data_IF_948171132090
#
_entry.id   IF_948171132090
#
_cell.length_a   1.000
_cell.length_b   1.000
_cell.length_c   1.000
_cell.angle_alpha   90.00
_cell.angle_beta   90.00
_cell.angle_gamma   90.00
#
_symmetry.space_group_name_H-M   'P 1'
#
loop_
_entity.id
_entity.type
_entity.pdbx_description
1 polymer ?
#
# COMPACT_ATOMS: atom_id res chain seq x y z
N UNK A 1 -35.11 -29.35 -22.51
CA UNK A 1 -35.12 -28.21 -21.51
C UNK A 1 -34.22 -27.64 -21.39
N UNK A 2 -34.90 -26.29 -21.10
CA UNK A 2 -34.47 -25.33 -21.23
C UNK A 2 -33.60 -24.62 -19.98
N UNK A 3 -32.97 -24.77 -19.64
CA UNK A 3 -32.49 -24.88 -17.87
C UNK A 3 -32.49 -22.88 -17.64
N UNK A 4 -33.76 -22.68 -16.61
CA UNK A 4 -33.76 -20.84 -16.62
C UNK A 4 -32.59 -20.65 -15.62
N UNK A 5 -31.56 -20.31 -16.11
CA UNK A 5 -30.11 -19.61 -14.81
C UNK A 5 -30.67 -18.18 -14.85
N UNK A 6 -30.88 -18.30 -13.55
CA UNK A 6 -31.57 -17.43 -12.58
C UNK A 6 -30.83 -15.87 -13.13
N UNK A 7 -30.70 -14.61 -12.94
CA UNK A 7 -30.17 -13.82 -13.75
C UNK A 7 -29.52 -13.35 -12.24
N UNK A 8 -29.67 -13.45 -10.89
CA UNK A 8 -28.90 -12.85 -9.70
C UNK A 8 -28.08 -13.69 -9.55
N UNK A 9 -27.04 -12.27 -9.22
CA UNK A 9 -25.31 -13.24 -8.79
C UNK A 9 -25.54 -14.35 -8.02
N UNK A 10 -24.96 -15.16 -7.69
CA UNK A 10 -24.73 -16.50 -7.07
C UNK A 10 -24.00 -16.04 -5.71
N UNK A 11 -24.08 -16.97 -4.37
CA UNK A 11 -23.34 -16.52 -3.35
C UNK A 11 -21.82 -16.67 -3.84
N UNK A 12 -21.76 -17.30 -4.44
CA UNK A 12 -20.12 -17.54 -4.83
C UNK A 12 -19.76 -16.13 -6.01
N UNK A 13 -20.24 -15.37 -6.03
CA UNK A 13 -19.86 -14.37 -7.43
C UNK A 13 -19.86 -13.16 -6.06
N UNK A 14 -20.69 -12.98 -5.38
CA UNK A 14 -20.72 -12.19 -4.31
C UNK A 14 -19.60 -12.14 -3.43
N UNK A 15 -19.20 -13.41 -2.95
CA UNK A 15 -18.35 -14.00 -1.91
C UNK A 15 -16.64 -13.77 -2.25
N UNK A 16 -16.52 -13.78 -4.23
CA UNK A 16 -15.79 -13.64 -4.74
C UNK A 16 -15.14 -12.21 -4.94
N UNK A 17 -16.14 -11.23 -4.96
CA UNK A 17 -15.62 -9.75 -5.12
C UNK A 17 -15.60 -9.46 -3.68
N UNK A 18 -16.72 -9.54 -2.69
CA UNK A 18 -16.51 -9.24 -1.50
C UNK A 18 -14.69 -9.43 -0.58
N UNK A 19 -13.88 -10.93 -1.06
CA UNK A 19 -12.74 -11.26 -0.75
C UNK A 19 -11.75 -10.64 -1.61
N UNK A 20 -12.00 -10.42 -2.55
CA UNK A 20 -10.76 -9.59 -3.35
C UNK A 20 -10.85 -8.02 -3.24
N UNK A 21 -12.07 -6.99 -2.49
CA UNK A 21 -12.50 -5.48 -2.18
C UNK A 21 -11.11 -5.87 -0.83
N UNK A 22 -11.40 -7.52 0.27
CA UNK A 22 -11.18 -7.15 1.11
C UNK A 22 -9.04 -7.40 1.08
N UNK A 23 -9.20 -8.08 0.16
CA UNK A 23 -7.85 -8.46 -0.23
C UNK A 23 -7.06 -6.97 -0.49
N UNK A 24 -7.25 -6.57 -2.07
CA UNK A 24 -6.81 -5.07 -1.84
C UNK A 24 -7.09 -4.01 -1.04
N UNK A 25 -7.96 -3.88 0.14
CA UNK A 25 -8.05 -3.29 1.39
C UNK A 25 -6.82 -3.69 1.78
N UNK A 26 -6.30 -4.24 2.51
CA UNK A 26 -5.48 -5.10 3.26
C UNK A 26 -4.35 -5.18 2.43
N UNK A 27 -4.17 -4.73 1.08
CA UNK A 27 -2.93 -4.58 0.05
C UNK A 27 -2.37 -3.11 0.87
N UNK A 28 -3.73 -2.53 0.60
CA UNK A 28 -3.41 -0.46 0.66
C UNK A 28 -3.05 -0.52 2.21
N UNK A 29 -3.18 -1.05 2.86
CA UNK A 29 -3.55 -0.88 4.84
C UNK A 29 -1.56 -1.73 4.71
N UNK A 30 -1.26 -2.17 4.33
CA UNK A 30 0.06 -2.81 4.59
C UNK A 30 0.83 -1.80 3.66
N UNK A 31 0.67 -1.16 2.81
CA UNK A 31 1.22 -0.31 1.89
C UNK A 31 1.66 0.89 2.76
N UNK A 32 0.34 1.89 3.32
CA UNK A 32 0.16 2.59 4.16
C UNK A 32 1.14 2.48 5.47
N UNK A 33 1.15 0.95 6.10
CA UNK A 33 2.38 0.92 7.02
C UNK A 33 3.43 0.91 7.26
N UNK A 34 4.58 0.54 5.72
CA UNK A 34 5.58 0.91 4.81
C UNK A 34 5.88 2.48 4.88
N UNK A 35 4.61 2.98 5.39
CA UNK A 35 5.00 4.59 5.08
C UNK A 35 5.30 5.32 6.51
N UNK A 36 6.40 6.17 6.78
CA UNK A 36 6.36 6.79 7.61
C UNK A 36 5.85 7.72 7.78
N UNK A 37 5.08 8.80 9.20
CA UNK A 37 4.29 8.98 9.98
C UNK A 37 3.96 10.53 9.19
N UNK A 38 5.13 11.14 8.91
CA UNK A 38 5.18 12.10 7.99
C UNK A 38 4.54 12.25 6.40
N UNK A 39 5.23 11.42 5.91
CA UNK A 39 4.74 9.96 4.63
C UNK A 39 3.34 9.94 4.64
N UNK A 40 2.63 9.72 5.38
CA UNK A 40 1.66 9.06 5.20
C UNK A 40 0.53 9.75 5.64
N UNK A 41 0.80 10.92 6.20
CA UNK A 41 -0.31 11.96 6.40
C UNK A 41 -0.13 13.07 5.02
N UNK A 42 0.86 13.26 4.55
CA UNK A 42 0.73 13.96 3.63
C UNK A 42 0.17 13.33 2.21
N UNK A 43 0.57 11.59 2.09
CA UNK A 43 -0.62 10.85 1.25
C UNK A 43 -1.78 10.93 1.40
N UNK A 44 -2.02 10.61 2.86
CA UNK A 44 -3.65 10.42 3.16
C UNK A 44 -4.21 12.17 2.99
N UNK A 45 -3.52 13.30 3.46
CA UNK A 45 -4.33 14.55 3.88
C UNK A 45 -4.59 14.99 1.74
N UNK A 46 -3.55 14.40 0.84
CA UNK A 46 -3.82 14.44 -0.54
C UNK A 46 -4.61 13.38 -1.57
N UNK A 47 -4.80 12.42 -1.05
CA UNK A 47 -5.27 11.44 -1.74
C UNK A 47 -6.60 10.63 -1.13
N UNK A 48 -6.40 10.43 0.20
CA UNK A 48 -8.10 10.38 0.99
C UNK A 48 -8.77 10.90 1.77
N UNK A 49 -8.17 12.65 1.36
CA UNK A 49 -8.85 13.25 1.60
C UNK A 49 -9.90 13.75 1.03
N UNK A 50 -11.02 13.73 1.04
CA UNK A 50 -12.41 14.67 0.25
C UNK A 50 -11.81 15.97 0.25
N UNK A 51 -11.41 16.64 1.46
CA UNK A 51 -10.83 17.95 0.94
C UNK A 51 -9.31 18.12 0.87
N UNK A 52 -8.79 18.35 -0.16
CA UNK A 52 -7.18 17.92 -0.46
C UNK A 52 -6.60 19.19 -0.01
N UNK A 53 -5.87 18.53 0.79
CA UNK A 53 -4.51 19.46 1.51
C UNK A 53 -3.56 20.79 0.27
N UNK A 54 -3.55 21.88 0.34
CA UNK A 54 -2.82 22.42 -0.37
C UNK A 54 -1.31 21.93 -0.51
N UNK A 55 -0.34 21.89 -1.33
CA UNK A 55 0.94 21.57 -1.32
C UNK A 55 1.42 22.51 -0.14
N UNK A 56 0.85 24.03 -0.43
CA UNK A 56 1.31 25.34 0.36
C UNK A 56 1.09 25.19 2.02
N UNK A 57 -0.40 24.74 2.15
CA UNK A 57 -0.32 24.28 3.65
C UNK A 57 0.44 23.29 4.21
N UNK A 58 0.26 22.58 3.51
CA UNK A 58 1.63 21.10 3.76
C UNK A 58 2.87 21.69 4.55
N UNK A 59 3.67 22.17 3.01
CA UNK A 59 4.64 22.62 3.58
C UNK A 59 4.16 24.01 4.96
N UNK A 60 3.91 24.96 5.01
CA UNK A 60 4.03 25.79 6.20
C UNK A 60 3.35 25.02 7.34
N UNK A 61 2.42 23.99 7.68
CA UNK A 61 2.42 23.14 8.60
C UNK A 61 3.69 22.62 9.31
N UNK A 62 4.37 21.83 8.36
CA UNK A 62 5.94 20.99 7.91
C UNK A 62 6.92 21.82 7.86
N UNK A 63 7.39 22.78 8.25
CA UNK A 63 7.83 23.79 8.08
C UNK A 63 8.87 23.76 7.32
N UNK A 64 8.13 23.19 6.06
CA UNK A 64 9.40 22.72 4.63
C UNK A 64 8.97 23.37 3.86
N UNK A 65 9.95 23.30 2.56
CA UNK A 65 9.92 24.31 1.27
C UNK A 65 8.73 23.11 0.47
N UNK A 66 7.98 23.99 -0.66
CA UNK A 66 6.75 23.08 -1.10
C UNK A 66 7.29 21.84 -2.19
N UNK A 67 8.66 22.26 -2.90
CA UNK A 67 9.50 20.89 -3.37
C UNK A 67 9.88 20.14 -2.63
N UNK A 68 10.12 20.43 -1.22
CA UNK A 68 10.40 19.03 -0.24
C UNK A 68 9.05 18.00 0.18
N UNK A 69 7.78 19.13 0.32
CA UNK A 69 6.55 17.97 0.12
C UNK A 69 6.07 17.32 -1.14
N UNK A 70 6.47 18.02 -2.25
CA UNK A 70 6.29 17.25 -3.76
C UNK A 70 7.35 15.47 -3.55
N UNK A 71 8.90 16.07 -3.23
CA UNK A 71 9.53 14.84 -3.28
C UNK A 71 8.90 13.87 -1.58
N UNK A 72 8.47 14.16 -0.88
CA UNK A 72 7.98 13.39 0.01
C UNK A 72 6.85 12.50 -0.64
N UNK A 73 6.11 13.02 -1.05
CA UNK A 73 4.74 12.39 -1.95
C UNK A 73 5.32 11.49 -2.59
N UNK A 74 6.23 12.04 -3.77
CA UNK A 74 6.59 11.14 -4.67
C UNK A 74 7.52 9.89 -4.21
N UNK A 75 7.92 9.89 -3.21
CA UNK A 75 8.55 8.78 -1.96
C UNK A 75 7.08 7.85 -1.91
N UNK A 76 6.48 8.83 -1.12
CA UNK A 76 5.35 7.74 -0.42
C UNK A 76 4.44 7.10 -1.79
N UNK A 77 4.72 7.90 -2.57
CA UNK A 77 3.74 6.84 -3.69
C UNK A 77 4.30 5.61 -4.43
N UNK A 78 5.38 5.61 -4.52
CA UNK A 78 6.68 5.42 -5.04
C UNK A 78 6.61 4.09 -4.24
N UNK A 79 6.41 4.06 -2.63
CA UNK A 79 6.16 2.88 -1.76
C UNK A 79 5.08 2.09 -1.83
N UNK A 80 4.31 2.82 -1.96
CA UNK A 80 2.82 2.41 -2.01
C UNK A 80 2.59 1.51 -3.13
N UNK A 81 3.22 2.02 -4.51
CA UNK A 81 2.84 1.12 -5.84
C UNK A 81 3.57 0.02 -5.70
N UNK A 82 5.58 0.03 -5.03
CA UNK A 82 5.87 -0.92 -4.73
C UNK A 82 5.51 -2.46 -3.65
N UNK A 83 4.77 -1.62 -2.67
CA UNK A 83 4.02 -2.34 -1.68
C UNK A 83 3.03 -3.14 -2.46
N UNK A 84 1.82 -2.43 -3.01
CA UNK A 84 0.86 -3.19 -4.27
C UNK A 84 1.34 -4.35 -5.08
N UNK A 85 2.73 -3.72 -5.69
CA UNK A 85 3.35 -4.58 -6.74
C UNK A 85 3.56 -6.14 -6.16
N UNK A 86 4.59 -5.89 -4.36
CA UNK A 86 4.90 -7.08 -3.95
C UNK A 86 3.75 -7.98 -3.30
N UNK A 87 2.76 -7.34 -2.52
CA UNK A 87 1.05 -8.09 -2.30
C UNK A 87 0.86 -8.80 -3.69
N UNK A 88 0.78 -8.56 -4.51
CA UNK A 88 0.20 -8.99 -5.93
C UNK A 88 0.96 -10.46 -5.94
N UNK A 89 2.18 -10.48 -5.76
CA UNK A 89 3.82 -11.73 -6.22
C UNK A 89 3.57 -12.17 -5.11
N UNK A 90 3.10 -12.10 -3.85
CA UNK A 90 2.56 -12.87 -2.44
C UNK A 90 1.47 -13.88 -3.03
N UNK A 91 0.73 -13.06 -3.65
CA UNK A 91 -0.82 -14.23 -3.89
C UNK A 91 -0.41 -14.93 -5.06
N UNK A 92 1.26 -14.79 -5.36
CA UNK A 92 0.78 -16.03 -6.82
C UNK A 92 2.43 -16.56 -6.88
N UNK A 93 3.02 -17.13 -5.77
CA UNK A 93 4.51 -17.55 -5.64
C UNK A 93 5.62 -17.68 -4.22
N UNK A 94 6.45 -18.31 -4.03
CA UNK A 94 6.57 -17.92 -2.62
C UNK A 94 8.07 -16.98 -2.39
N UNK A 95 8.37 -16.53 -0.76
CA UNK A 95 8.49 -15.99 -0.17
C UNK A 95 9.90 -16.72 -0.42
N UNK A 96 10.85 -15.55 -1.27
CA UNK A 96 13.08 -16.20 -1.12
C UNK A 96 12.84 -14.65 -1.13
N UNK A 97 13.37 -14.22 0.55
CA UNK A 97 15.10 -14.44 0.67
C UNK A 97 15.29 -14.20 2.06
N UNK A 98 15.64 -15.50 2.17
CA UNK A 98 16.88 -15.53 3.64
C UNK A 98 16.53 -14.30 4.76
N UNK A 99 16.07 -14.48 5.72
CA UNK A 99 16.43 -14.21 7.20
C UNK A 99 18.22 -13.54 7.48
N UNK A 100 18.19 -12.41 7.44
CA UNK A 100 19.18 -11.67 8.06
C UNK A 100 20.21 -12.71 9.11
N UNK A 101 20.97 -13.75 8.35
CA UNK A 101 21.82 -14.56 9.26
C UNK A 101 23.09 -13.74 9.70
N UNK A 102 23.22 -12.73 10.77
CA UNK A 102 24.10 -12.56 11.96
C UNK A 102 25.85 -12.74 10.66
N UNK A 103 26.30 -11.94 11.17
CA UNK A 103 27.77 -11.84 11.07
C UNK A 103 28.26 -12.43 12.09
N UNK A 104 28.79 -13.65 12.21
CA UNK A 104 29.61 -14.02 12.75
C UNK A 104 30.91 -14.17 12.17
N UNK A 105 31.55 -12.91 13.16
CA UNK A 105 33.08 -12.65 13.25
C UNK A 105 33.49 -13.45 14.16
N UNK A 106 34.54 -14.53 14.25
CA UNK A 106 35.31 -15.08 14.93
C UNK A 106 36.52 -14.69 14.22
N UNK A 107 37.33 -13.98 14.60
CA UNK A 107 38.30 -13.75 15.50
C UNK A 107 39.28 -14.40 15.37
N UNK A 108 40.17 -14.01 14.83
CA UNK A 108 42.46 -14.05 15.01
C UNK A 108 42.20 -14.77 16.20
N UNK A 109 42.92 -16.26 15.61
CA UNK A 109 43.91 -16.48 16.90
C UNK A 109 45.02 -17.83 15.88
#
# INVERSE_FOLDING_TARGET
>A
MDWLVDPAPTCEITLAEEQEAKQRRLALANALANLNARERNIFTARWLNEESTTLEELAAEYGVSRERVRQIEERAFQKVKAAMLTSRHEANGPPSSRAKEMKQGVARA
#
